data_IF_988037621591
#
_entry.id   IF_988037621591
#
_cell.length_a   1.000
_cell.length_b   1.000
_cell.length_c   1.000
_cell.angle_alpha   90.00
_cell.angle_beta   90.00
_cell.angle_gamma   90.00
#
_symmetry.space_group_name_H-M   'P 1'
#
loop_
_entity.id
_entity.type
_entity.pdbx_description
1 polymer ?
#
# COMPACT_ATOMS: atom_id res chain seq x y z
N UNK A 1 16.72 -15.93 18.40
CA UNK A 1 17.80 -15.49 17.48
C UNK A 1 19.41 -16.44 17.71
N UNK A 2 19.60 -16.33 16.56
CA UNK A 2 21.14 -17.34 16.58
C UNK A 2 21.59 -16.96 18.03
N UNK A 3 22.37 -17.68 18.73
CA UNK A 3 23.24 -17.31 19.72
C UNK A 3 24.67 -17.24 18.47
N UNK A 4 24.83 -17.88 17.79
CA UNK A 4 26.44 -17.47 17.11
C UNK A 4 26.64 -16.16 16.60
N UNK A 5 28.02 -15.65 16.83
CA UNK A 5 27.84 -14.43 16.85
C UNK A 5 28.31 -13.72 15.22
N UNK A 6 28.72 -14.99 14.35
CA UNK A 6 28.80 -14.77 13.00
C UNK A 6 27.94 -14.38 12.46
N UNK A 7 26.88 -15.47 13.02
CA UNK A 7 25.80 -15.84 11.83
C UNK A 7 24.83 -14.26 12.74
N UNK A 8 24.83 -13.89 13.86
CA UNK A 8 24.04 -12.95 14.38
C UNK A 8 24.57 -11.68 13.40
N UNK A 9 25.86 -11.44 13.31
CA UNK A 9 26.08 -10.34 12.32
C UNK A 9 26.06 -10.22 11.28
N UNK A 10 25.56 -11.36 10.30
CA UNK A 10 25.21 -11.52 9.35
C UNK A 10 23.54 -11.40 9.17
N UNK A 11 23.32 -11.92 9.76
CA UNK A 11 21.74 -12.20 9.32
C UNK A 11 21.16 -11.50 10.91
N UNK A 12 21.78 -11.30 12.03
CA UNK A 12 20.66 -11.21 12.82
C UNK A 12 19.59 -9.76 13.20
N UNK A 13 18.99 -9.75 13.77
CA UNK A 13 18.03 -8.33 14.03
C UNK A 13 18.78 -6.97 14.01
N UNK A 14 18.19 -6.55 12.73
CA UNK A 14 18.48 -5.21 12.36
C UNK A 14 17.26 -4.58 13.43
N UNK A 15 18.01 -3.75 14.47
CA UNK A 15 17.44 -2.86 15.41
C UNK A 15 16.56 -2.06 15.01
N UNK A 16 15.71 -1.21 15.42
CA UNK A 16 14.70 0.05 15.42
C UNK A 16 16.09 0.38 14.90
N UNK A 17 16.26 1.99 13.72
CA UNK A 17 17.12 2.53 13.49
C UNK A 17 16.06 4.39 13.71
N UNK A 18 16.97 5.00 14.15
CA UNK A 18 16.97 6.38 14.35
C UNK A 18 17.30 6.84 13.74
N UNK A 19 17.17 8.13 12.57
CA UNK A 19 17.69 8.82 11.42
C UNK A 19 17.40 10.04 11.37
N UNK A 20 18.50 10.89 11.17
CA UNK A 20 17.82 12.49 11.14
C UNK A 20 18.32 13.03 9.82
N UNK A 21 18.34 13.92 9.15
CA UNK A 21 19.24 14.27 7.83
C UNK A 21 19.98 15.09 8.02
N UNK A 22 21.49 14.33 7.62
CA UNK A 22 22.91 14.84 8.00
C UNK A 22 23.35 14.06 8.70
N UNK A 23 23.07 13.74 9.32
CA UNK A 23 23.54 12.72 10.72
C UNK A 23 23.65 11.01 10.19
N UNK A 24 24.73 10.44 10.95
CA UNK A 24 24.45 9.39 11.17
C UNK A 24 23.59 8.23 11.64
N UNK A 25 22.69 7.55 10.80
CA UNK A 25 21.64 6.49 11.30
C UNK A 25 22.21 5.81 12.77
N UNK A 26 21.30 6.01 13.97
CA UNK A 26 21.94 5.18 15.52
C UNK A 26 20.77 3.87 15.33
N UNK A 27 21.56 3.11 15.68
CA UNK A 27 20.70 1.63 16.33
C UNK A 27 20.17 1.81 17.51
N UNK A 28 19.25 1.56 17.75
CA UNK A 28 18.01 1.81 18.89
C UNK A 28 18.12 0.61 19.38
N UNK A 29 18.58 -0.79 18.81
CA UNK A 29 18.69 -1.98 19.33
C UNK A 29 17.71 -2.82 18.93
N UNK A 30 18.02 -4.32 19.33
CA UNK A 30 16.87 -5.44 18.84
C UNK A 30 15.33 -4.55 18.76
N UNK A 31 14.64 -5.15 17.80
CA UNK A 31 13.21 -5.37 17.45
C UNK A 31 12.75 -6.61 18.73
N UNK A 32 12.85 -7.09 19.82
CA UNK A 32 12.61 -8.13 20.54
C UNK A 32 10.64 -8.44 20.62
N UNK A 33 10.71 -9.47 21.20
CA UNK A 33 8.94 -9.39 21.85
C UNK A 33 8.39 -8.55 22.38
N UNK A 34 9.09 -8.33 23.49
CA UNK A 34 8.62 -7.07 24.66
C UNK A 34 8.81 -5.47 23.87
N UNK A 35 9.64 -5.53 23.27
CA UNK A 35 9.54 -4.41 22.44
C UNK A 35 8.73 -3.89 21.15
N UNK A 36 7.78 -5.44 21.07
CA UNK A 36 7.32 -4.91 19.78
C UNK A 36 5.85 -4.96 20.61
N UNK A 37 5.37 -5.00 21.97
CA UNK A 37 3.96 -5.21 22.47
C UNK A 37 4.18 -3.00 22.81
N UNK A 38 5.10 -2.54 22.64
CA UNK A 38 5.11 -1.14 22.48
C UNK A 38 5.91 -0.16 21.42
N UNK A 39 6.10 -0.76 20.34
CA UNK A 39 6.90 0.02 19.31
C UNK A 39 6.04 0.67 18.81
N UNK A 40 4.58 0.51 18.94
CA UNK A 40 3.71 1.65 18.15
C UNK A 40 3.01 2.92 18.74
N UNK A 41 3.43 2.50 20.36
CA UNK A 41 3.41 4.03 21.25
C UNK A 41 4.77 4.33 20.89
N UNK A 42 5.98 3.70 20.73
CA UNK A 42 7.30 4.49 19.81
C UNK A 42 6.75 5.30 19.27
N UNK A 43 6.64 4.67 18.47
CA UNK A 43 6.20 5.51 16.99
C UNK A 43 5.00 6.89 16.83
N UNK A 44 4.19 6.64 17.83
CA UNK A 44 2.87 7.47 18.08
C UNK A 44 3.41 8.88 18.76
N UNK A 45 4.25 8.45 19.95
CA UNK A 45 5.16 9.37 20.45
C UNK A 45 5.87 10.58 19.59
N UNK A 46 6.78 9.90 18.88
CA UNK A 46 7.66 10.40 17.66
C UNK A 46 6.70 10.83 16.90
N UNK A 47 5.66 10.79 15.98
CA UNK A 47 4.90 11.70 15.78
C UNK A 47 3.96 12.51 16.21
N UNK A 48 3.73 12.55 17.50
CA UNK A 48 3.12 13.82 17.85
C UNK A 48 4.39 14.74 18.58
N UNK A 49 5.28 14.16 18.51
CA UNK A 49 6.44 15.46 18.61
C UNK A 49 6.75 16.29 17.13
N UNK A 50 6.48 15.42 16.08
CA UNK A 50 6.98 16.18 15.01
C UNK A 50 5.90 17.02 15.12
N UNK A 51 4.52 16.93 15.32
CA UNK A 51 3.60 17.97 14.80
C UNK A 51 3.72 18.97 15.53
N UNK A 52 4.27 19.10 17.18
CA UNK A 52 4.47 19.70 18.02
C UNK A 52 5.61 20.59 17.16
N UNK A 53 6.09 20.18 16.49
CA UNK A 53 7.64 20.98 16.33
C UNK A 53 7.19 21.53 15.02
N UNK A 54 6.86 20.70 14.15
CA UNK A 54 6.04 21.43 12.80
C UNK A 54 5.22 23.02 13.37
N UNK A 55 4.29 22.76 14.11
CA UNK A 55 3.32 23.84 14.35
C UNK A 55 3.90 24.90 14.73
N UNK A 56 4.96 24.38 15.64
CA UNK A 56 6.06 25.86 16.23
C UNK A 56 6.87 26.48 14.94
N UNK A 57 7.50 25.98 14.17
CA UNK A 57 8.34 26.30 12.96
C UNK A 57 7.36 26.98 12.20
N UNK A 58 6.01 26.61 12.04
CA UNK A 58 5.86 27.32 10.88
C UNK A 58 5.45 26.96 9.33
N UNK A 59 6.17 25.44 9.45
CA UNK A 59 6.59 25.00 8.03
C UNK A 59 5.73 24.10 7.44
N UNK A 60 5.47 23.82 6.24
CA UNK A 60 4.76 22.78 5.85
C UNK A 60 5.28 21.55 6.58
N UNK A 61 4.78 20.92 6.60
CA UNK A 61 5.25 19.36 6.78
C UNK A 61 4.58 17.86 5.70
N UNK A 62 5.61 17.08 6.34
CA UNK A 62 5.23 15.51 5.41
C UNK A 62 5.13 15.03 6.77
N UNK A 63 4.11 13.99 6.87
CA UNK A 63 4.22 12.89 8.36
C UNK A 63 3.94 11.44 7.85
N UNK A 64 5.07 10.84 7.37
CA UNK A 64 4.33 9.22 7.13
C UNK A 64 4.57 8.41 8.30
N UNK A 65 3.25 8.02 8.50
CA UNK A 65 3.01 7.19 10.12
C UNK A 65 2.62 6.04 9.57
N UNK A 66 3.75 4.97 9.72
CA UNK A 66 3.36 3.26 9.62
C UNK A 66 3.48 2.96 10.97
N UNK A 67 2.27 1.97 11.42
CA UNK A 67 2.00 1.13 12.37
C UNK A 67 2.66 -0.29 11.90
N UNK A 68 3.07 -0.59 13.14
CA UNK A 68 3.25 -2.41 12.99
C UNK A 68 1.96 -3.15 12.93
N UNK A 69 0.61 -2.76 13.29
CA UNK A 69 -0.66 -3.41 13.49
C UNK A 69 -0.88 -3.22 11.94
N UNK A 70 -1.81 -4.67 11.54
CA UNK A 70 -1.70 -6.40 11.72
C UNK A 70 -1.00 -6.67 11.05
N UNK A 71 0.73 -6.61 11.32
CA UNK A 71 1.65 -7.51 10.52
C UNK A 71 1.97 -8.69 10.87
N UNK A 72 2.45 -9.78 10.23
CA UNK A 72 2.69 -11.12 10.68
C UNK A 72 3.27 -11.18 11.99
N UNK A 73 4.14 -10.22 12.44
CA UNK A 73 4.92 -10.65 13.80
C UNK A 73 4.20 -9.90 14.74
N UNK A 74 2.69 -9.30 15.20
CA UNK A 74 2.27 -8.60 16.47
C UNK A 74 2.22 -9.05 17.60
N UNK A 75 3.01 -8.38 18.15
CA UNK A 75 2.79 -8.67 20.00
C UNK A 75 2.32 -7.63 20.70
N UNK A 76 1.21 -7.24 21.22
CA UNK A 76 0.21 -6.53 22.06
C UNK A 76 0.84 -6.74 23.60
N UNK A 77 0.85 -5.39 24.18
CA UNK A 77 1.08 -4.79 25.93
C UNK A 77 -0.30 -5.61 26.16
N UNK A 78 0.22 -5.93 27.89
CA UNK A 78 -1.24 -7.02 28.51
C UNK A 78 -2.01 -6.46 28.66
N UNK A 79 -1.98 -4.67 28.81
CA UNK A 79 -3.19 -3.36 28.64
C UNK A 79 -4.51 -3.96 27.44
N UNK A 80 -3.61 -3.98 26.50
CA UNK A 80 -4.64 -4.22 24.94
C UNK A 80 -4.29 -5.24 24.42
N UNK A 81 -4.60 -6.86 25.46
CA UNK A 81 -4.61 -7.59 25.14
C UNK A 81 -6.08 -8.60 24.58
N UNK A 82 -7.11 -7.61 25.54
CA UNK A 82 -8.32 -8.17 25.69
C UNK A 82 -9.24 -6.64 25.05
N UNK A 83 -8.83 -5.57 24.54
CA UNK A 83 -9.36 -4.52 24.16
C UNK A 83 -10.83 -4.87 23.23
N UNK A 84 -11.11 -5.83 22.26
CA UNK A 84 -11.70 -6.69 21.61
C UNK A 84 -12.58 -7.30 22.08
N UNK A 85 -12.40 -8.02 23.50
CA UNK A 85 -13.45 -9.00 24.15
C UNK A 85 -14.61 -8.78 24.39
N UNK A 86 -15.32 -8.03 23.99
CA UNK A 86 -16.77 -7.09 24.14
C UNK A 86 -17.20 -7.90 22.89
N UNK A 87 -16.29 -7.41 21.86
CA UNK A 87 -16.84 -7.56 20.55
C UNK A 87 -16.29 -9.34 20.14
N UNK A 88 -15.49 -9.65 20.32
CA UNK A 88 -15.03 -10.89 20.02
C UNK A 88 -14.67 -11.76 20.94
N UNK A 89 -13.84 -13.19 20.96
CA UNK A 89 -12.84 -13.80 21.64
C UNK A 89 -12.30 -13.15 22.56
N UNK A 90 -12.06 -13.55 23.48
CA UNK A 90 -10.90 -12.79 24.44
C UNK A 90 -9.43 -13.22 24.05
N UNK A 91 -9.31 -13.86 23.42
CA UNK A 91 -7.70 -14.21 22.73
C UNK A 91 -7.76 -13.34 21.15
N UNK A 92 -8.47 -12.49 20.99
CA UNK A 92 -8.62 -12.13 19.66
C UNK A 92 -7.72 -10.86 19.89
N UNK A 93 -6.68 -11.35 19.33
CA UNK A 93 -5.00 -10.43 19.29
C UNK A 93 -5.41 -9.24 17.94
N UNK A 94 -6.03 -9.86 17.03
CA UNK A 94 -5.76 -8.80 15.26
C UNK A 94 -7.12 -7.99 15.90
N UNK A 95 -8.57 -8.02 16.49
CA UNK A 95 -9.25 -7.32 16.62
C UNK A 95 -8.50 -5.97 18.35
N UNK A 96 -7.86 -6.62 18.98
CA UNK A 96 -7.26 -5.85 19.61
C UNK A 96 -6.22 -5.12 19.20
N UNK A 97 -5.42 -5.49 18.49
CA UNK A 97 -4.58 -4.56 17.75
C UNK A 97 -4.79 -3.73 16.73
N UNK A 98 -5.94 -4.05 16.05
CA UNK A 98 -6.78 -2.40 15.15
C UNK A 98 -7.62 -1.45 16.17
N UNK A 99 -8.19 -2.22 17.68
CA UNK A 99 -8.75 -1.37 18.14
C UNK A 99 -7.01 -0.07 18.56
N UNK A 100 -5.88 -0.96 19.43
CA UNK A 100 -5.24 -0.32 19.69
C UNK A 100 -4.56 0.81 18.74
N UNK A 101 -4.69 0.43 16.95
CA UNK A 101 -4.24 1.50 16.25
C UNK A 101 -5.36 2.36 15.86
N UNK A 102 -6.62 2.08 16.22
CA UNK A 102 -7.65 3.17 15.50
C UNK A 102 -7.41 3.98 17.31
N UNK A 103 -7.29 3.56 18.25
CA UNK A 103 -6.67 4.42 18.97
C UNK A 103 -5.64 5.87 19.19
N UNK A 104 -4.46 5.39 18.45
CA UNK A 104 -3.10 5.78 17.70
C UNK A 104 -3.40 6.70 16.63
N UNK A 105 -4.40 6.54 15.95
CA UNK A 105 -4.56 7.41 14.89
C UNK A 105 -5.92 8.70 15.72
N UNK A 106 -6.86 7.90 16.31
CA UNK A 106 -7.03 9.07 17.56
C UNK A 106 -6.39 10.14 18.07
N UNK A 107 -5.31 9.88 18.53
CA UNK A 107 -4.46 10.86 19.18
C UNK A 107 -4.10 11.48 18.32
N UNK A 108 -3.52 11.29 17.10
CA UNK A 108 -2.74 12.25 15.92
C UNK A 108 -3.94 13.26 15.33
N UNK A 109 -5.37 12.53 15.17
CA UNK A 109 -6.09 13.59 14.60
C UNK A 109 -6.15 14.46 16.25
N UNK A 110 -6.46 14.37 17.29
CA UNK A 110 -7.24 15.25 18.01
C UNK A 110 -5.71 16.21 18.18
N UNK A 111 -4.64 15.63 18.17
CA UNK A 111 -3.26 16.54 18.40
C UNK A 111 -3.47 17.54 16.98
N UNK A 112 -3.87 17.20 15.91
CA UNK A 112 -3.82 18.22 14.41
C UNK A 112 -4.85 18.99 15.17
N UNK A 113 -6.09 19.37 15.58
CA UNK A 113 -7.21 19.44 16.39
C UNK A 113 -6.56 20.57 17.22
N UNK A 114 -6.12 20.08 18.30
CA UNK A 114 -5.55 20.78 19.51
C UNK A 114 -4.81 21.91 18.68
N UNK A 115 -3.78 21.66 17.91
CA UNK A 115 -3.00 22.89 17.57
C UNK A 115 -3.09 23.62 15.98
N UNK A 116 -4.97 23.78 16.12
CA UNK A 116 -5.37 24.70 15.13
C UNK A 116 -5.12 23.60 13.55
N UNK A 117 -4.10 22.78 13.67
CA UNK A 117 -4.02 22.33 11.82
C UNK A 117 -4.76 21.64 11.45
N UNK A 118 -6.07 21.26 11.67
CA UNK A 118 -6.46 19.89 10.90
C UNK A 118 -7.58 20.75 9.60
N UNK A 119 -7.90 22.09 9.78
CA UNK A 119 -8.39 22.86 8.67
C UNK A 119 -7.38 22.97 7.16
N UNK A 120 -5.79 22.57 7.69
CA UNK A 120 -5.04 22.91 6.69
C UNK A 120 -3.69 21.83 6.54
N UNK A 121 -4.31 20.86 6.73
CA UNK A 121 -3.76 19.38 7.18
C UNK A 121 -4.64 18.23 5.79
N UNK A 122 -3.75 17.74 4.87
CA UNK A 122 -4.46 16.76 4.20
C UNK A 122 -4.26 14.80 5.36
N UNK A 123 -5.44 14.20 5.89
CA UNK A 123 -5.04 13.32 6.36
C UNK A 123 -5.57 12.15 5.35
N UNK A 124 -4.77 11.18 5.06
CA UNK A 124 -4.83 10.41 4.57
C UNK A 124 -4.56 8.78 4.91
N UNK A 125 -5.67 8.23 5.19
CA UNK A 125 -5.51 6.57 5.69
C UNK A 125 -5.69 5.67 4.87
N UNK A 126 -4.62 4.28 4.53
CA UNK A 126 -4.64 3.59 3.63
C UNK A 126 -3.92 2.36 4.08
N UNK A 127 -3.53 0.92 3.57
CA UNK A 127 -3.20 -0.07 3.30
C UNK A 127 -2.38 -0.14 2.41
N UNK A 128 -1.02 -0.76 2.61
CA UNK A 128 -0.13 -1.34 1.67
C UNK A 128 -0.88 -2.73 0.53
N UNK A 129 -1.29 -3.29 1.08
CA UNK A 129 -2.09 -4.60 0.86
C UNK A 129 -3.17 -4.93 1.34
N UNK A 130 -4.14 -6.29 0.38
CA UNK A 130 -5.27 -7.11 1.35
C UNK A 130 -5.16 -7.73 2.42
N UNK A 131 -5.49 -8.09 3.20
CA UNK A 131 -6.05 -9.05 4.32
C UNK A 131 -4.80 -10.33 3.62
N UNK A 132 -4.23 -10.50 4.71
CA UNK A 132 -3.20 -11.72 4.81
C UNK A 132 -3.86 -12.79 5.43
N UNK A 133 -4.56 -13.28 5.05
CA UNK A 133 -5.52 -14.63 5.66
C UNK A 133 -4.95 -15.62 6.55
N UNK A 134 -3.48 -16.45 5.92
CA UNK A 134 -2.75 -17.33 5.75
C UNK A 134 -1.94 -16.99 7.40
N UNK A 135 -2.22 -16.11 7.95
CA UNK A 135 -1.35 -15.44 9.79
C UNK A 135 -2.71 -15.11 10.25
N UNK A 136 -3.21 -14.40 9.81
CA UNK A 136 -5.17 -13.76 10.55
C UNK A 136 -6.16 -14.59 10.11
N UNK A 137 -6.24 -16.03 10.00
CA UNK A 137 -7.94 -16.86 9.43
C UNK A 137 -8.99 -15.87 10.37
N UNK A 138 -8.54 -15.36 11.45
CA UNK A 138 -9.60 -15.05 12.11
C UNK A 138 -9.82 -12.77 12.11
N UNK A 139 -9.06 -12.70 11.17
CA UNK A 139 -9.00 -11.37 10.88
C UNK A 139 -9.97 -10.62 9.90
N UNK A 140 -10.00 -9.18 9.71
CA UNK A 140 -10.70 -9.02 9.23
C UNK A 140 -10.42 -9.01 7.47
N UNK A 141 -11.13 -9.38 6.74
CA UNK A 141 -11.61 -9.61 5.29
C UNK A 141 -12.05 -8.20 4.46
N UNK A 142 -12.23 -8.51 3.34
CA UNK A 142 -12.65 -7.23 2.40
C UNK A 142 -13.87 -9.20 1.60
N UNK A 143 -14.87 -8.09 1.04
CA UNK A 143 -15.83 -9.16 0.24
C UNK A 143 -15.39 -9.29 -1.05
N UNK A 144 -13.90 -9.22 -1.56
CA UNK A 144 -13.49 -9.22 -2.69
C UNK A 144 -12.45 -10.79 -2.96
N UNK A 145 -12.39 -11.87 -4.01
CA UNK A 145 -11.65 -12.54 -3.28
C UNK A 145 -10.37 -12.40 -3.81
N UNK A 146 -9.46 -13.59 -2.47
CA UNK A 146 -8.30 -13.18 -2.66
C UNK A 146 -7.88 -12.84 -1.41
N UNK A 147 -6.29 -12.79 -1.38
CA UNK A 147 -5.31 -12.15 -0.31
C UNK A 147 -3.75 -11.07 -0.80
N UNK A 148 -3.47 -10.71 0.23
CA UNK A 148 -1.98 -10.16 -0.05
C UNK A 148 -1.18 -11.43 -0.81
N UNK A 149 -0.22 -11.14 -1.65
CA UNK A 149 -0.02 -11.81 -2.86
C UNK A 149 -0.68 -12.67 -3.99
N UNK A 150 -1.70 -12.81 -3.37
CA UNK A 150 -2.66 -13.05 -4.91
C UNK A 150 -3.30 -12.39 -5.79
N UNK A 151 -3.86 -13.08 -6.74
CA UNK A 151 -3.58 -12.45 -8.30
C UNK A 151 -5.20 -11.76 -8.17
N UNK A 152 -6.17 -11.82 -7.22
CA UNK A 152 -7.25 -11.11 -7.15
C UNK A 152 -7.63 -9.89 -6.76
N UNK A 153 -8.65 -9.15 -6.93
CA UNK A 153 -9.15 -7.96 -6.08
C UNK A 153 -8.53 -7.59 -4.52
N UNK A 154 -8.98 -8.96 -3.42
CA UNK A 154 -8.74 -9.02 -2.62
C UNK A 154 -7.24 -8.90 -2.18
N UNK A 155 -6.85 -8.77 -2.99
CA UNK A 155 -5.09 -8.81 -2.56
C UNK A 155 -4.72 -7.29 -2.79
N UNK A 156 -5.08 -6.69 -4.05
CA UNK A 156 -4.87 -5.49 -4.28
C UNK A 156 -5.32 -4.04 -4.03
N UNK A 157 -7.20 -4.17 -3.50
CA UNK A 157 -7.71 -3.34 -3.12
C UNK A 157 -7.93 -2.99 -1.85
N UNK A 158 -7.28 -2.06 -1.23
CA UNK A 158 -7.03 -1.55 0.44
C UNK A 158 -8.43 -0.51 0.47
N UNK A 159 -8.78 -0.13 2.02
CA UNK A 159 -8.89 1.23 1.96
C UNK A 159 -8.57 2.17 1.67
N UNK A 160 -9.15 3.61 1.02
CA UNK A 160 -8.25 4.57 1.29
C UNK A 160 -9.44 5.62 1.61
N UNK A 161 -9.04 6.66 3.03
CA UNK A 161 -10.22 7.73 3.36
C UNK A 161 -9.05 8.65 3.63
N UNK A 162 -9.75 10.22 2.83
CA UNK A 162 -9.26 11.29 2.74
C UNK A 162 -9.51 12.06 3.11
N UNK A 163 -9.58 12.94 4.39
CA UNK A 163 -9.97 14.09 5.14
C UNK A 163 -9.62 15.37 4.85
N UNK A 164 -9.58 16.46 4.05
CA UNK A 164 -9.19 18.10 3.96
C UNK A 164 -10.31 18.71 3.57
N UNK A 165 -10.77 19.29 5.14
CA UNK A 165 -11.68 20.21 5.18
C UNK A 165 -12.08 21.36 4.22
N UNK A 166 -13.04 21.48 3.52
CA UNK A 166 -13.58 22.53 3.05
C UNK A 166 -12.31 22.36 1.18
N UNK A 167 -12.15 20.99 1.11
CA UNK A 167 -11.40 21.34 -0.28
C UNK A 167 -11.95 19.98 -1.31
N UNK A 168 -11.91 18.44 0.04
CA UNK A 168 -12.73 17.22 0.22
C UNK A 168 -14.46 16.87 0.05
N UNK A 169 -14.94 16.75 -0.53
CA UNK A 169 -16.39 16.95 0.17
C UNK A 169 -16.86 15.99 0.89
N UNK A 170 -17.25 16.20 2.37
CA UNK A 170 -17.46 15.60 3.15
C UNK A 170 -18.29 14.21 2.84
N UNK A 171 -18.55 13.53 3.40
CA UNK A 171 -19.40 12.13 2.79
C UNK A 171 -19.53 11.48 1.84
N UNK A 172 -18.26 11.76 0.54
CA UNK A 172 -18.59 11.36 -0.38
C UNK A 172 -17.71 9.99 -0.35
N UNK A 173 -18.32 9.05 -1.79
CA UNK A 173 -17.58 7.88 -1.86
C UNK A 173 -17.41 8.20 -3.74
N UNK A 174 -16.35 7.70 -3.73
CA UNK A 174 -15.65 7.09 -5.39
C UNK A 174 -15.26 6.07 -5.63
N UNK A 175 -15.95 5.68 -6.60
CA UNK A 175 -15.13 3.71 -7.08
C UNK A 175 -14.30 4.45 -8.22
N UNK A 176 -13.73 5.53 -8.49
CA UNK A 176 -12.98 5.67 -9.56
C UNK A 176 -11.60 5.11 -9.22
N UNK A 177 -10.99 4.52 -9.91
CA UNK A 177 -9.52 3.45 -10.06
C UNK A 177 -8.62 5.01 -9.41
N UNK A 178 -7.51 4.60 -8.54
CA UNK A 178 -6.82 5.08 -7.51
C UNK A 178 -5.51 4.39 -7.41
N UNK A 179 -4.29 4.64 -7.37
CA UNK A 179 -3.57 3.79 -6.64
C UNK A 179 -2.32 4.81 -5.90
N UNK A 180 -1.67 4.05 -5.30
CA UNK A 180 -0.96 4.41 -4.18
C UNK A 180 0.23 5.46 -4.67
N UNK A 181 0.86 5.11 -5.89
CA UNK A 181 1.67 5.95 -6.84
C UNK A 181 0.85 7.38 -7.52
N UNK A 182 0.16 7.55 -7.15
CA UNK A 182 -0.56 8.56 -8.12
C UNK A 182 -0.61 9.69 -6.42
N UNK A 183 -0.78 9.27 -5.27
CA UNK A 183 -0.53 9.81 -3.93
C UNK A 183 0.71 11.20 -4.22
N UNK A 184 2.04 10.74 -5.08
CA UNK A 184 2.86 11.92 -5.32
C UNK A 184 2.07 12.78 -5.73
N UNK A 185 1.96 12.59 -7.30
CA UNK A 185 1.43 13.50 -8.19
C UNK A 185 0.40 14.42 -7.59
N UNK A 186 -0.83 13.77 -6.99
CA UNK A 186 -1.85 14.57 -6.36
C UNK A 186 -1.17 15.03 -5.14
N UNK A 187 -0.48 14.96 -4.52
CA UNK A 187 -0.08 15.56 -3.41
C UNK A 187 0.71 16.67 -4.08
N UNK A 188 1.67 16.42 -4.56
CA UNK A 188 2.28 17.69 -5.15
C UNK A 188 1.77 18.50 -6.04
N UNK A 189 0.37 18.05 -6.73
CA UNK A 189 -0.75 19.13 -7.23
C UNK A 189 -0.92 19.96 -6.68
N UNK A 190 -1.26 19.60 -5.18
CA UNK A 190 -2.15 20.11 -3.57
C UNK A 190 -0.85 21.00 -3.36
N UNK A 191 0.30 20.76 -3.42
CA UNK A 191 1.16 21.72 -2.95
C UNK A 191 1.55 22.83 -3.79
N UNK A 192 1.02 23.23 -4.86
CA UNK A 192 0.79 23.79 -6.48
C UNK A 192 2.12 23.27 -7.37
N UNK A 193 2.44 22.17 -7.26
CA UNK A 193 3.39 22.13 -8.01
C UNK A 193 2.94 20.81 -9.06
N UNK A 194 2.11 20.98 -9.99
CA UNK A 194 0.88 20.55 -11.41
C UNK A 194 1.69 19.76 -12.46
N UNK A 195 2.90 20.03 -12.67
CA UNK A 195 3.93 19.34 -13.46
C UNK A 195 5.07 18.97 -12.82
N UNK A 196 4.95 18.01 -11.77
CA UNK A 196 5.98 17.54 -11.19
C UNK A 196 6.43 15.47 -12.22
N UNK A 197 5.57 15.38 -12.93
CA UNK A 197 5.78 13.99 -13.80
C UNK A 197 6.65 14.67 -14.50
N UNK A 198 6.34 16.31 -15.82
CA UNK A 198 7.51 16.56 -16.85
C UNK A 198 8.72 17.38 -16.07
N UNK A 199 8.55 17.71 -14.89
CA UNK A 199 10.03 18.47 -13.97
C UNK A 199 10.84 16.98 -14.03
N UNK A 200 10.85 16.15 -13.01
CA UNK A 200 11.36 15.36 -12.71
C UNK A 200 11.69 14.18 -14.32
N UNK A 201 10.91 14.04 -15.63
CA UNK A 201 11.30 13.31 -16.80
C UNK A 201 12.63 14.47 -17.17
N UNK A 202 12.21 15.50 -17.39
CA UNK A 202 13.47 16.67 -17.70
C UNK A 202 14.39 17.24 -16.88
N UNK A 203 14.45 16.54 -15.35
CA UNK A 203 15.77 16.79 -14.91
C UNK A 203 16.20 16.07 -14.58
N UNK A 204 15.45 14.59 -14.14
CA UNK A 204 16.47 13.51 -13.80
C UNK A 204 16.11 11.96 -14.63
N UNK A 205 15.47 12.32 -15.62
CA UNK A 205 15.32 11.32 -16.79
C UNK A 205 14.22 9.86 -16.40
N UNK A 206 13.53 10.39 -15.43
CA UNK A 206 12.50 9.36 -14.61
C UNK A 206 10.96 9.50 -15.17
N UNK A 207 10.70 8.55 -15.51
CA UNK A 207 8.79 8.30 -15.79
C UNK A 207 8.52 8.44 -14.56
N UNK A 208 7.29 9.17 -14.15
CA UNK A 208 6.53 8.89 -13.00
C UNK A 208 4.70 8.18 -13.49
N UNK A 209 5.18 6.87 -12.82
CA UNK A 209 3.60 6.45 -13.53
C UNK A 209 2.34 7.15 -12.86
N UNK A 210 2.40 7.79 -11.44
CA UNK A 210 1.77 8.34 -10.85
C UNK A 210 0.72 9.26 -11.65
N UNK A 211 -0.51 9.35 -11.45
CA UNK A 211 -1.36 10.31 -11.91
C UNK A 211 -1.83 11.59 -11.16
N UNK A 212 -1.87 12.81 -11.36
CA UNK A 212 -2.83 13.54 -10.42
C UNK A 212 -4.19 13.78 -10.56
N UNK A 213 -4.77 13.70 -9.44
CA UNK A 213 -6.46 13.05 -9.38
C UNK A 213 -6.73 13.83 -8.43
N UNK A 214 -6.31 15.38 -8.08
CA UNK A 214 -6.71 16.42 -7.54
C UNK A 214 -8.30 17.21 -7.68
N UNK A 215 -8.39 17.21 -8.56
CA UNK A 215 -9.63 17.42 -9.11
C UNK A 215 -10.85 16.13 -8.82
N UNK A 216 -10.33 15.08 -9.23
CA UNK A 216 -10.84 14.05 -8.56
C UNK A 216 -11.45 13.96 -6.84
N UNK A 217 -10.81 14.25 -6.39
CA UNK A 217 -10.58 14.50 -4.68
C UNK A 217 -11.77 15.71 -4.25
N UNK A 218 -11.55 17.14 -5.06
CA UNK A 218 -12.10 17.93 -5.24
C UNK A 218 -14.06 17.77 -5.69
N UNK A 219 -14.07 16.14 -6.28
CA UNK A 219 -15.64 16.41 -6.65
C UNK A 219 -15.52 16.85 -7.89
N UNK A 220 -14.95 17.38 -8.84
CA UNK A 220 -14.75 18.29 -9.61
C UNK A 220 -14.60 17.42 -11.03
N UNK A 221 -14.49 15.94 -10.98
CA UNK A 221 -13.87 15.28 -12.29
C UNK A 221 -13.88 13.79 -11.63
N UNK A 222 -13.98 12.82 -12.72
CA UNK A 222 -13.77 11.42 -12.25
C UNK A 222 -12.54 11.40 -12.18
N UNK A 223 -12.01 9.79 -11.72
CA UNK A 223 -10.66 9.85 -11.88
C UNK A 223 -9.99 9.80 -13.01
N UNK A 224 -8.93 10.44 -13.19
CA UNK A 224 -7.98 10.63 -14.55
C UNK A 224 -7.25 9.08 -14.76
N UNK A 225 -7.27 8.15 -13.81
CA UNK A 225 -6.81 7.37 -13.63
C UNK A 225 -7.78 6.11 -14.64
N UNK A 226 -7.88 5.30 -15.52
CA UNK A 226 -8.61 4.90 -16.63
C UNK A 226 -7.94 3.25 -16.20
N UNK A 227 -6.59 2.88 -15.88
CA UNK A 227 -6.25 0.98 -16.02
C UNK A 227 -5.07 1.28 -14.53
N UNK A 228 -5.11 -0.02 -14.26
CA UNK A 228 -4.27 -0.25 -13.06
C UNK A 228 -3.49 -1.73 -14.03
N UNK A 229 -2.26 -1.77 -13.63
CA UNK A 229 -1.13 -2.74 -14.04
C UNK A 229 -1.08 -3.79 -13.26
N UNK A 230 -1.56 -5.08 -12.79
CA UNK A 230 -0.90 -5.83 -11.91
C UNK A 230 0.09 -6.62 -11.79
N UNK A 231 0.97 -6.59 -11.41
CA UNK A 231 2.26 -7.12 -11.16
C UNK A 231 2.08 -8.06 -9.56
N UNK A 232 2.74 -9.49 -9.92
CA UNK A 232 3.47 -10.10 -8.41
C UNK A 232 4.88 -9.83 -8.32
N UNK A 233 5.23 -9.40 -7.02
CA UNK A 233 6.58 -9.23 -7.25
C UNK A 233 6.88 -8.61 -8.74
N UNK A 234 8.04 -9.06 -9.87
CA UNK A 234 8.50 -8.00 -10.95
C UNK A 234 7.78 -8.90 -11.91
N UNK A 235 6.71 -9.56 -11.99
CA UNK A 235 6.03 -10.45 -13.02
C UNK A 235 4.80 -9.42 -13.07
N UNK A 236 4.62 -9.23 -14.28
CA UNK A 236 3.02 -8.41 -14.93
C UNK A 236 2.39 -9.88 -14.59
N UNK A 237 1.21 -9.69 -14.30
CA UNK A 237 0.13 -10.92 -14.36
C UNK A 237 -1.50 -10.43 -15.11
N UNK A 238 -1.10 -9.02 -15.21
CA UNK A 238 -2.70 -8.62 -15.54
C UNK A 238 -2.55 -7.18 -15.98
N UNK A 239 -4.13 -6.94 -16.09
CA UNK A 239 -4.24 -5.65 -16.34
C UNK A 239 -5.45 -5.48 -16.14
N UNK A 240 -6.33 -4.27 -15.52
CA UNK A 240 -7.59 -3.72 -15.12
C UNK A 240 -7.65 -2.68 -16.27
N UNK A 241 -9.01 -2.42 -17.15
CA UNK A 241 -9.09 -1.09 -17.63
C UNK A 241 -10.76 -0.68 -17.09
N UNK A 242 -11.09 0.25 -17.31
CA UNK A 242 -12.44 0.56 -16.55
C UNK A 242 -12.94 -0.65 -15.28
N UNK A 243 -13.98 -1.57 -15.83
CA UNK A 243 -15.24 -2.47 -15.52
C UNK A 243 -14.33 -3.92 -15.97
N UNK A 244 -13.08 -3.89 -16.89
CA UNK A 244 -12.37 -5.22 -17.28
C UNK A 244 -11.49 -5.61 -17.11
N UNK A 245 -10.65 -6.43 -16.07
CA UNK A 245 -9.76 -6.89 -15.97
C UNK A 245 -9.29 -8.19 -16.36
N UNK A 246 -8.30 -8.45 -16.91
CA UNK A 246 -7.78 -9.24 -17.85
C UNK A 246 -6.41 -9.78 -16.67
N UNK A 247 -6.52 -11.42 -16.83
CA UNK A 247 -5.42 -11.82 -16.03
C UNK A 247 -4.48 -12.64 -17.18
N UNK A 248 -2.88 -12.81 -16.87
CA UNK A 248 -2.20 -13.54 -17.39
C UNK A 248 -1.32 -14.69 -16.82
N UNK A 249 -1.44 -14.24 -15.50
CA UNK A 249 -1.09 -15.31 -14.55
C UNK A 249 -1.74 -15.39 -13.35
N UNK A 250 -1.96 -16.41 -12.93
CA UNK A 250 -2.73 -16.35 -11.15
C UNK A 250 -2.23 -16.89 -10.34
N UNK A 251 -2.22 -16.48 -8.97
CA UNK A 251 -2.19 -17.25 -7.24
C UNK A 251 -2.99 -16.69 -6.85
N UNK A 252 -3.28 -18.22 -6.03
CA UNK A 252 -4.37 -18.58 -4.62
C UNK A 252 -4.01 -17.55 -3.58
N UNK A 253 -2.08 -17.52 -3.32
CA UNK A 253 -1.87 -17.10 -2.12
C UNK A 253 -0.65 -17.15 -2.28
N UNK A 254 0.27 -16.43 -0.75
CA UNK A 254 1.47 -16.63 -0.93
C UNK A 254 2.49 -17.34 -1.28
N UNK A 255 2.10 -18.76 -0.88
CA UNK A 255 2.66 -19.74 -0.74
C UNK A 255 2.72 -20.63 -2.52
N UNK A 256 1.40 -20.56 -2.93
CA UNK A 256 1.09 -21.31 -4.04
C UNK A 256 1.94 -20.59 -4.79
N UNK A 257 1.99 -21.55 -5.98
CA UNK A 257 2.96 -21.25 -7.51
C UNK A 257 2.30 -20.49 -8.40
N UNK A 258 2.78 -19.36 -9.21
CA UNK A 258 2.22 -18.48 -9.95
C UNK A 258 1.81 -19.53 -11.79
N UNK A 259 0.86 -19.62 -12.09
CA UNK A 259 0.50 -20.22 -13.06
C UNK A 259 -0.15 -19.42 -14.24
N UNK A 260 -0.11 -20.31 -15.48
CA UNK A 260 -0.23 -19.03 -16.04
C UNK A 260 -2.09 -19.28 -16.39
N UNK A 261 -2.59 -18.44 -16.85
CA UNK A 261 -3.73 -17.95 -16.87
C UNK A 261 -4.12 -17.14 -17.86
N UNK A 262 -5.24 -17.40 -18.69
CA UNK A 262 -5.86 -16.35 -19.80
C UNK A 262 -7.51 -16.09 -19.38
N UNK A 263 -7.81 -15.17 -17.95
CA UNK A 263 -8.96 -15.51 -17.52
C UNK A 263 -9.24 -13.86 -17.97
N UNK A 264 -10.58 -13.36 -17.83
CA UNK A 264 -11.30 -12.13 -18.39
C UNK A 264 -12.47 -12.17 -17.18
N UNK A 265 -12.75 -11.05 -16.27
CA UNK A 265 -13.93 -10.66 -15.51
C UNK A 265 -14.21 -8.84 -15.65
N UNK A 266 -15.15 -9.04 -15.95
CA UNK A 266 -16.11 -7.72 -16.00
C UNK A 266 -16.35 -7.60 -14.24
N UNK A 267 -15.51 -6.64 -13.27
CA UNK A 267 -15.14 -6.54 -11.72
C UNK A 267 -17.23 -5.51 -11.57
N UNK A 268 -18.32 -5.12 -12.75
CA UNK A 268 -19.11 -4.63 -12.12
C UNK A 268 -19.96 -5.70 -12.27
N UNK A 269 -20.04 -6.52 -13.10
CA UNK A 269 -21.53 -7.92 -12.70
C UNK A 269 -20.66 -9.17 -12.18
N UNK A 270 -19.18 -8.86 -11.72
CA UNK A 270 -18.70 -10.01 -10.59
C UNK A 270 -17.67 -9.13 -9.90
N UNK A 271 -18.20 -8.33 -8.80
CA UNK A 271 -17.22 -7.78 -8.26
C UNK A 271 -16.02 -8.70 -7.16
N UNK A 272 -16.49 -9.86 -7.28
CA UNK A 272 -15.94 -10.88 -6.11
C UNK A 272 -15.08 -11.88 -6.89
N UNK A 273 -15.21 -11.82 -8.41
CA UNK A 273 -14.41 -13.19 -9.29
C UNK A 273 -14.91 -14.27 -9.27
N UNK A 274 -15.91 -14.18 -8.79
CA UNK A 274 -16.36 -15.70 -8.76
C UNK A 274 -16.78 -16.74 -9.93
N UNK A 275 -16.98 -16.22 -11.28
CA UNK A 275 -16.84 -16.54 -12.15
C UNK A 275 -16.12 -16.84 -13.19
N UNK A 276 -14.93 -17.88 -12.88
CA UNK A 276 -13.65 -18.36 -13.20
C UNK A 276 -14.15 -19.21 -14.37
N UNK A 277 -12.51 -19.64 -14.70
CA UNK A 277 -12.60 -21.07 -15.90
C UNK A 277 -13.83 -20.93 -17.00
N UNK A 278 -14.69 -21.96 -17.56
CA UNK A 278 -15.59 -21.82 -18.61
C UNK A 278 -16.06 -20.69 -18.88
N UNK A 279 -16.80 -19.77 -18.03
CA UNK A 279 -17.00 -18.84 -17.97
C UNK A 279 -16.35 -17.54 -18.55
N UNK A 280 -15.34 -17.23 -17.91
CA UNK A 280 -14.08 -16.52 -17.94
C UNK A 280 -13.51 -16.57 -19.63
N UNK A 281 -13.67 -17.78 -20.18
CA UNK A 281 -12.67 -18.30 -21.09
C UNK A 281 -14.17 -18.19 -22.39
N UNK A 282 -15.46 -18.23 -21.77
CA UNK A 282 -16.36 -17.49 -22.82
C UNK A 282 -16.81 -15.85 -22.80
N UNK A 283 -16.10 -15.14 -22.49
CA UNK A 283 -16.13 -13.56 -21.75
C UNK A 283 -14.95 -13.18 -22.52
N UNK A 284 -13.58 -13.86 -22.46
CA UNK A 284 -12.41 -13.57 -23.59
C UNK A 284 -13.04 -14.08 -24.97
N UNK A 285 -13.52 -14.97 -25.57
CA UNK A 285 -14.04 -14.72 -27.21
C UNK A 285 -15.19 -14.41 -27.42
N UNK A 286 -15.86 -13.75 -26.50
CA UNK A 286 -17.07 -13.10 -27.07
C UNK A 286 -16.59 -11.33 -26.94
N UNK A 287 -16.15 -11.18 -26.39
CA UNK A 287 -15.31 -10.29 -25.33
C UNK A 287 -14.06 -9.56 -26.42
N UNK A 288 -13.53 -10.30 -27.32
CA UNK A 288 -11.98 -10.48 -27.68
C UNK A 288 -11.34 -8.89 -28.24
N UNK A 289 -12.71 -8.01 -28.53
CA UNK A 289 -12.30 -7.05 -28.57
C UNK A 289 -11.58 -6.01 -27.44
N UNK A 290 -11.92 -6.50 -26.31
CA UNK A 290 -11.05 -5.65 -24.97
C UNK A 290 -9.54 -6.19 -24.63
N UNK A 291 -9.39 -7.25 -25.33
CA UNK A 291 -8.07 -7.97 -25.38
C UNK A 291 -7.19 -6.96 -26.41
N UNK A 292 -7.56 -6.44 -27.46
CA UNK A 292 -7.20 -5.10 -28.07
C UNK A 292 -6.77 -4.39 -27.47
N UNK A 293 -7.46 -3.26 -26.63
CA UNK A 293 -7.77 -2.55 -25.98
C UNK A 293 -6.34 -2.77 -24.53
N UNK A 294 -6.43 -4.02 -23.99
CA UNK A 294 -5.05 -4.37 -22.83
C UNK A 294 -4.14 -4.52 -23.75
N UNK A 295 -4.07 -5.06 -24.88
CA UNK A 295 -2.63 -5.10 -25.41
C UNK A 295 -2.05 -3.96 -25.88
N UNK A 296 -2.77 -2.96 -26.20
CA UNK A 296 -1.85 -1.36 -26.45
C UNK A 296 -1.85 -1.16 -25.16
N UNK A 297 -2.65 -1.16 -23.54
CA UNK A 297 -1.71 -0.42 -22.68
C UNK A 297 -0.94 -1.09 -22.51
N UNK A 298 -0.38 -1.95 -22.45
CA UNK A 298 0.23 -3.13 -21.68
C UNK A 298 1.62 -3.17 -22.61
N UNK A 299 1.81 -2.97 -24.35
CA UNK A 299 2.63 -2.78 -25.33
C UNK A 299 3.02 -1.13 -25.02
N UNK A 300 2.36 -0.42 -24.89
CA UNK A 300 2.84 1.08 -23.86
C UNK A 300 3.45 1.26 -22.55
N UNK A 301 3.14 0.62 -21.71
CA UNK A 301 3.59 0.49 -20.09
C UNK A 301 5.01 -0.51 -20.89
N UNK A 302 5.18 -1.81 -21.73
CA UNK A 302 6.36 -2.67 -21.87
C UNK A 302 7.46 -1.35 -22.37
N UNK A 303 6.54 -0.53 -23.28
CA UNK A 303 7.91 0.15 -24.06
C UNK A 303 8.20 0.80 -23.06
N UNK A 304 7.52 1.61 -22.43
CA UNK A 304 7.99 2.77 -21.45
C UNK A 304 8.99 1.85 -20.33
N UNK A 305 8.75 1.06 -19.64
CA UNK A 305 10.18 0.11 -18.58
C UNK A 305 11.26 0.28 -19.44
N UNK A 306 11.04 0.17 -21.11
CA UNK A 306 12.67 -0.06 -21.62
C UNK A 306 13.59 1.16 -22.11
N UNK A 307 12.34 2.23 -21.98
CA UNK A 307 12.88 3.51 -22.17
C UNK A 307 13.18 4.25 -20.91
N UNK A 308 12.71 3.90 -19.66
CA UNK A 308 12.84 4.45 -18.10
C UNK A 308 12.71 3.07 -17.21
N UNK A 309 13.99 2.62 -17.65
CA UNK A 309 14.39 1.25 -16.73
C UNK A 309 14.38 1.55 -15.22
N UNK A 310 13.41 0.62 -14.28
CA UNK A 310 13.84 0.80 -12.84
C UNK A 310 15.01 0.99 -12.36
N UNK A 311 14.85 2.13 -11.74
CA UNK A 311 16.34 2.21 -10.91
C UNK A 311 17.05 1.66 -9.74
N UNK A 312 15.99 1.42 -9.03
CA UNK A 312 15.72 0.26 -7.70
C UNK A 312 15.48 -1.20 -8.39
N UNK A 313 16.44 -2.08 -7.94
CA UNK A 313 16.08 -3.41 -8.56
C UNK A 313 15.20 -3.82 -6.63
N UNK A 314 13.76 -4.71 -7.16
CA UNK A 314 12.90 -4.59 -6.11
C UNK A 314 13.29 -5.57 -5.00
N UNK A 315 13.14 -6.37 -3.94
CA UNK A 315 13.49 -7.60 -3.66
C UNK A 315 12.48 -8.21 -3.96
N UNK A 316 12.92 -9.68 -3.73
CA UNK A 316 12.44 -10.70 -4.51
C UNK A 316 12.66 -12.03 -3.85
N UNK A 317 12.49 -12.49 -3.42
CA UNK A 317 12.31 -13.90 -2.45
C UNK A 317 13.25 -15.14 -3.67
N UNK A 318 13.10 -15.08 -4.67
CA UNK A 318 14.09 -15.90 -5.79
C UNK A 318 14.98 -16.09 -6.03
N UNK A 319 16.00 -17.03 -5.76
CA UNK A 319 16.92 -17.16 -5.71
C UNK A 319 17.89 -16.79 -7.03
N UNK A 320 17.47 -17.13 -8.46
CA UNK A 320 17.59 -16.39 -9.54
C UNK A 320 17.87 -14.97 -9.89
N UNK A 321 16.99 -14.16 -9.49
CA UNK A 321 16.87 -13.02 -9.64
C UNK A 321 17.55 -12.50 -8.28
N UNK A 322 18.24 -13.01 -7.48
CA UNK A 322 18.80 -12.38 -6.28
C UNK A 322 20.66 -12.82 -6.84
N UNK A 323 20.67 -13.59 -7.73
CA UNK A 323 22.09 -14.31 -8.36
C UNK A 323 22.35 -13.08 -9.55
N UNK A 324 21.47 -12.92 -10.23
CA UNK A 324 21.24 -12.17 -11.52
C UNK A 324 21.87 -10.19 -10.83
N UNK A 325 21.91 -10.00 -9.41
CA UNK A 325 22.44 -8.72 -8.68
C UNK A 325 23.76 -8.69 -8.83
N UNK A 326 24.43 -10.25 -8.40
CA UNK A 326 25.54 -10.13 -7.54
C UNK A 326 26.67 -10.21 -9.06
N UNK A 327 26.01 -10.71 -10.10
CA UNK A 327 26.68 -10.44 -10.94
C UNK A 327 27.08 -8.91 -11.56
N UNK A 328 25.92 -7.86 -11.52
CA UNK A 328 26.46 -6.33 -12.05
C UNK A 328 26.98 -5.45 -10.60
N UNK A 329 27.63 -6.01 -10.11
CA UNK A 329 28.42 -5.36 -8.93
C UNK A 329 30.00 -5.24 -9.06
#
# INVERSE_FOLDING_TARGET
YPKDPAFRKKYGPRGVIEAYVGQTPKDMGPLSIKRMETIDDELVEHSLQFLDESAKSKQPFFLWHNPTRMHVNTHLKPASRYLAAPYSSEDDVYGSGMMEMDAHIGQLLKKLDDLGLAKNTIVIFTSDNGPQLFIWPDGGTTPFKGQKSSSWEGGYRVPMLVRWPGVVPADSVSNGIQTHYDLFTTLAAAAGVTDVAAKLKASHQVKIDGIDNLAHWQGKADSARSFFVYYNERELIGLRTGNWKGLLKEREGFFDPLKQSFAFYNLRMDPYEKHGGNYSNQLALRKSWIGGVMQDILVDHMVSLREYPPRQVGGSLRPDEQASKSIKQ
#
